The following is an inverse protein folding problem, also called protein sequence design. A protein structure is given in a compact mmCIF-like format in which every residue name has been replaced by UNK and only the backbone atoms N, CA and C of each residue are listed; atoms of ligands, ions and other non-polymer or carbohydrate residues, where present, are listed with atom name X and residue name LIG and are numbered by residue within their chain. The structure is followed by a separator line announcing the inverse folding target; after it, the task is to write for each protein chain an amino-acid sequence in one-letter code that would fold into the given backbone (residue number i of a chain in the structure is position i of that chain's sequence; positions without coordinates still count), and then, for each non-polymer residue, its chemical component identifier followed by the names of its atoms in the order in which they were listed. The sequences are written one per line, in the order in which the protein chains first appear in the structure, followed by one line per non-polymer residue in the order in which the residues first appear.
data_IF_313360073243
#
_entry.id   IF_313360073243
#
_cell.length_a   1.000
_cell.length_b   1.000
_cell.length_c   1.000
_cell.angle_alpha   90.00
_cell.angle_beta   90.00
_cell.angle_gamma   90.00
#
_symmetry.space_group_name_H-M   'P 1'
#
loop_
_entity.id
_entity.type
_entity.pdbx_description
1 polymer ?
#
# COMPACT_ATOMS: atom_id res chain seq x y z
N UNK A 1 31.82 -69.14 3.83
CA UNK A 1 32.48 -68.47 2.48
C UNK A 1 31.91 -67.04 2.81
N UNK A 2 32.63 -66.17 3.40
CA UNK A 2 33.53 -64.85 3.01
C UNK A 2 32.22 -63.91 2.65
N UNK A 3 32.20 -62.64 3.12
CA UNK A 3 33.29 -62.16 3.87
C UNK A 3 32.57 -60.62 3.89
N UNK A 4 32.68 -60.38 5.09
CA UNK A 4 32.63 -58.74 5.27
C UNK A 4 33.63 -57.35 4.44
N UNK A 5 33.10 -56.53 4.20
CA UNK A 5 33.95 -55.33 3.43
C UNK A 5 33.16 -53.86 4.90
N UNK A 6 33.65 -53.96 5.50
CA UNK A 6 33.67 -52.47 6.28
C UNK A 6 34.72 -51.10 5.48
N UNK A 7 33.60 -50.44 4.69
CA UNK A 7 34.34 -48.83 4.45
C UNK A 7 33.97 -47.63 5.23
N UNK A 8 34.37 -47.39 6.24
CA UNK A 8 33.99 -46.11 6.92
C UNK A 8 34.93 -45.22 6.47
N UNK A 9 34.48 -44.20 5.72
CA UNK A 9 35.12 -42.13 5.50
C UNK A 9 34.17 -41.53 5.69
N UNK A 10 34.58 -40.23 6.56
CA UNK A 10 34.44 -39.25 6.85
C UNK A 10 33.15 -38.61 6.56
N UNK A 11 32.44 -38.09 8.01
CA UNK A 11 31.77 -37.08 7.72
C UNK A 11 32.35 -35.73 7.18
N UNK A 12 31.41 -35.04 5.86
CA UNK A 12 31.64 -33.80 5.29
C UNK A 12 30.82 -32.83 5.88
N UNK A 13 30.24 -31.82 6.60
CA UNK A 13 29.02 -31.18 6.91
C UNK A 13 29.26 -30.38 5.84
N UNK A 14 27.70 -30.44 5.48
CA UNK A 14 27.41 -29.42 4.45
C UNK A 14 26.00 -28.89 4.54
N UNK A 15 26.36 -27.97 5.59
CA UNK A 15 25.00 -27.02 5.96
C UNK A 15 24.52 -26.50 4.28
N UNK A 16 23.60 -26.57 4.28
CA UNK A 16 22.95 -26.13 2.92
C UNK A 16 21.56 -25.46 3.95
N UNK A 17 21.57 -24.23 3.86
CA UNK A 17 20.00 -23.56 4.17
C UNK A 17 19.58 -23.17 2.78
N UNK A 18 18.43 -23.34 2.62
CA UNK A 18 17.75 -22.42 1.75
C UNK A 18 15.96 -23.17 1.44
N UNK A 19 15.32 -21.96 1.85
CA UNK A 19 14.08 -21.51 1.09
C UNK A 19 12.78 -22.89 1.40
N UNK A 20 12.20 -22.89 2.68
CA UNK A 20 11.04 -23.27 2.20
C UNK A 20 9.69 -22.76 2.23
N UNK A 21 9.21 -22.67 1.02
CA UNK A 21 7.95 -22.05 0.74
C UNK A 21 7.05 -22.67 1.76
N UNK A 22 6.06 -21.52 2.24
CA UNK A 22 5.02 -21.67 3.22
C UNK A 22 4.20 -21.02 2.60
N UNK A 23 2.85 -21.03 1.68
CA UNK A 23 2.18 -20.71 1.15
C UNK A 23 1.34 -20.88 2.69
N UNK A 24 1.07 -19.54 3.57
CA UNK A 24 -0.27 -19.74 4.02
C UNK A 24 -1.52 -19.02 3.80
N UNK A 25 -2.74 -19.50 4.48
CA UNK A 25 -3.79 -19.26 3.43
C UNK A 25 -4.41 -17.84 4.07
N UNK A 26 -4.58 -17.00 3.29
CA UNK A 26 -4.95 -15.81 3.50
C UNK A 26 -7.01 -16.34 3.95
N UNK A 27 -7.48 -16.21 4.90
CA UNK A 27 -8.90 -16.01 4.97
C UNK A 27 -9.49 -14.78 4.92
N UNK A 28 -10.22 -15.45 4.08
CA UNK A 28 -11.56 -14.60 3.93
C UNK A 28 -12.46 -13.65 4.21
N UNK A 29 -12.89 -12.56 4.78
CA UNK A 29 -13.96 -12.01 5.50
C UNK A 29 -14.72 -11.59 3.97
N UNK A 30 -15.48 -11.81 3.81
CA UNK A 30 -16.66 -11.39 2.67
C UNK A 30 -17.20 -10.22 3.30
N UNK A 31 -17.13 -8.72 3.14
CA UNK A 31 -17.28 -7.82 3.30
C UNK A 31 -17.38 -6.60 2.39
N UNK A 32 -18.46 -6.46 1.68
CA UNK A 32 -18.66 -5.06 0.70
C UNK A 32 -17.45 -4.06 -0.44
N UNK A 33 -17.82 -5.03 -1.68
CA UNK A 33 -17.94 -4.12 -2.59
C UNK A 33 -19.32 -3.65 -3.03
N UNK A 34 -19.79 -2.11 -3.61
CA UNK A 34 -20.47 -1.60 -3.98
C UNK A 34 -20.70 -0.10 -4.19
N UNK A 35 -19.78 0.84 -5.26
CA UNK A 35 -20.00 1.72 -5.31
C UNK A 35 -18.66 2.31 -4.17
N UNK A 36 -17.49 2.45 -5.44
CA UNK A 36 -16.48 3.75 -4.45
C UNK A 36 -14.91 3.04 -5.36
N UNK A 37 -14.13 4.17 -6.44
CA UNK A 37 -12.93 3.90 -7.09
C UNK A 37 -13.08 2.72 -7.75
N UNK A 38 -12.04 3.43 -8.80
CA UNK A 38 -11.61 2.63 -10.01
C UNK A 38 -10.63 1.65 -9.24
N UNK A 39 -11.63 0.35 -9.16
CA UNK A 39 -10.84 -1.04 -8.51
C UNK A 39 -9.65 -1.62 -9.19
N UNK A 40 -8.86 -1.51 -8.50
CA UNK A 40 -7.25 -2.56 -9.22
C UNK A 40 -7.57 -3.45 -9.28
N UNK A 41 -7.53 -3.90 -10.18
CA UNK A 41 -7.39 -5.71 -11.13
C UNK A 41 -7.29 -6.43 -10.01
N UNK A 42 -7.94 -7.84 -9.85
CA UNK A 42 -7.31 -9.10 -8.72
C UNK A 42 -6.04 -9.07 -9.04
N UNK A 43 -4.92 -9.22 -8.31
CA UNK A 43 -3.58 -9.86 -8.53
C UNK A 43 -2.82 -8.63 -7.89
N UNK A 44 -1.24 -8.77 -7.79
CA UNK A 44 -0.47 -8.00 -7.93
C UNK A 44 -0.38 -6.83 -8.51
N UNK A 45 0.16 -5.62 -8.67
CA UNK A 45 0.06 -4.46 -8.75
C UNK A 45 1.20 -3.77 -8.72
N UNK A 46 2.16 -2.65 -9.20
CA UNK A 46 2.49 -1.61 -8.78
C UNK A 46 1.66 -0.80 -8.74
N UNK A 47 2.16 0.06 -7.28
CA UNK A 47 1.23 1.32 -7.70
C UNK A 47 2.19 2.53 -6.92
N UNK A 48 2.12 3.77 -7.20
CA UNK A 48 2.70 4.85 -6.98
C UNK A 48 2.69 5.27 -5.36
N UNK A 49 3.93 5.91 -5.26
CA UNK A 49 3.67 6.23 -3.69
C UNK A 49 3.58 7.75 -3.56
N UNK A 50 2.38 8.64 -2.90
CA UNK A 50 2.84 9.93 -2.35
C UNK A 50 2.54 10.29 -1.39
N UNK A 51 2.91 10.75 -0.99
CA UNK A 51 2.91 11.92 0.70
C UNK A 51 1.89 12.69 0.15
N UNK A 52 1.34 13.27 1.97
CA UNK A 52 -0.14 13.79 2.46
C UNK A 52 0.63 15.14 2.92
N UNK A 53 0.69 16.25 2.45
CA UNK A 53 1.20 17.53 3.52
C UNK A 53 -0.32 17.61 4.34
N UNK A 54 -0.31 17.07 5.50
CA UNK A 54 -1.31 17.26 6.89
C UNK A 54 -1.52 18.80 7.13
N UNK A 55 -0.47 19.54 6.43
CA UNK A 55 -0.12 21.18 7.01
C UNK A 55 -1.05 22.15 6.18
N UNK A 56 -1.05 21.50 5.20
CA UNK A 56 -2.27 22.20 4.10
C UNK A 56 -3.23 21.74 3.17
N UNK A 57 -3.62 20.48 3.98
CA UNK A 57 -4.70 19.41 3.10
C UNK A 57 -5.97 19.64 4.39
N UNK A 58 -7.05 19.84 4.14
CA UNK A 58 -8.27 19.92 4.87
C UNK A 58 -9.62 19.31 4.38
N UNK A 59 -10.38 18.93 5.52
CA UNK A 59 -11.69 18.58 4.71
C UNK A 59 -12.67 19.61 4.13
N UNK A 60 -13.18 18.86 2.87
CA UNK A 60 -13.68 19.51 1.51
C UNK A 60 -15.37 19.88 1.91
N UNK A 61 -15.51 20.63 3.07
CA UNK A 61 -16.94 20.83 3.58
C UNK A 61 -17.35 22.51 3.70
N UNK A 62 -18.66 22.44 3.24
CA UNK A 62 -19.33 24.07 3.44
C UNK A 62 -18.93 24.55 2.24
N UNK A 63 -18.33 25.37 2.42
CA UNK A 63 -18.01 26.78 1.34
C UNK A 63 -16.69 25.82 0.77
N UNK A 64 -16.00 25.15 1.46
CA UNK A 64 -14.32 24.75 0.72
C UNK A 64 -14.31 23.51 0.21
N UNK A 65 -15.91 23.03 0.34
CA UNK A 65 -16.36 21.73 -0.54
C UNK A 65 -15.72 22.40 -2.78
N UNK A 66 -15.49 21.47 -3.03
CA UNK A 66 -15.28 22.31 -4.64
C UNK A 66 -16.55 22.01 -5.20
N UNK A 67 -17.32 23.06 -6.30
CA UNK A 67 -18.21 22.59 -7.17
C UNK A 67 -18.05 21.82 -8.03
N UNK A 68 -19.43 21.28 -8.71
CA UNK A 68 -19.58 20.03 -9.13
C UNK A 68 -18.15 19.78 -10.48
N UNK A 69 -17.86 20.49 -11.20
CA UNK A 69 -17.07 20.18 -11.96
C UNK A 69 -15.19 19.93 -11.58
N UNK A 70 -15.20 20.44 -10.28
CA UNK A 70 -13.57 20.00 -9.23
C UNK A 70 -14.09 18.67 -8.70
N UNK A 71 -14.86 18.54 -8.07
CA UNK A 71 -15.16 16.88 -7.73
C UNK A 71 -15.24 16.22 -9.14
N UNK A 72 -15.55 16.49 -10.23
CA UNK A 72 -15.67 15.77 -11.68
C UNK A 72 -14.27 15.43 -12.26
N UNK A 73 -13.36 16.24 -11.93
CA UNK A 73 -11.92 16.21 -12.43
C UNK A 73 -10.70 16.35 -11.16
N UNK A 74 -11.48 15.70 -10.14
CA UNK A 74 -10.80 15.39 -8.92
C UNK A 74 -9.70 16.54 -8.50
N UNK A 75 -9.88 17.63 -8.38
CA UNK A 75 -9.42 18.51 -7.98
C UNK A 75 -10.16 19.45 -6.59
N UNK A 76 -9.82 20.13 -5.96
CA UNK A 76 -9.92 21.17 -5.18
C UNK A 76 -9.93 22.68 -5.37
N UNK A 77 -8.33 22.78 -5.89
CA UNK A 77 -7.96 23.72 -6.53
C UNK A 77 -7.17 23.65 -7.72
N UNK A 78 -5.87 24.16 -7.67
CA UNK A 78 -5.13 24.15 -8.73
C UNK A 78 -4.11 23.18 -8.66
N UNK A 79 -3.92 22.87 -7.41
CA UNK A 79 -2.86 21.51 -6.80
C UNK A 79 -3.03 21.23 -5.86
N UNK A 80 -4.21 20.79 -5.32
CA UNK A 80 -4.63 20.23 -4.64
C UNK A 80 -5.63 18.82 -4.71
N UNK A 81 -5.92 17.77 -4.30
CA UNK A 81 -6.65 16.57 -5.31
C UNK A 81 -8.15 16.37 -4.27
N UNK A 82 -8.79 16.71 -4.99
CA UNK A 82 -10.30 16.11 -4.21
C UNK A 82 -10.54 14.41 -4.41
N UNK A 83 -10.28 14.34 -3.18
CA UNK A 83 -10.46 12.44 -2.80
C UNK A 83 -11.33 12.22 -1.90
N UNK A 84 -12.45 11.34 -2.09
CA UNK A 84 -13.40 10.72 -0.55
C UNK A 84 -13.00 9.60 -0.48
N UNK A 85 -12.85 9.43 1.22
CA UNK A 85 -12.04 8.22 1.74
C UNK A 85 -12.83 8.10 3.23
N UNK A 86 -12.86 7.38 3.13
CA UNK A 86 -13.30 7.36 5.02
C UNK A 86 -14.51 7.82 5.39
N UNK A 87 -15.57 7.72 4.27
CA UNK A 87 -16.95 8.49 4.46
C UNK A 87 -16.67 10.58 4.54
N UNK A 88 -15.75 10.66 4.69
CA UNK A 88 -15.55 11.99 4.19
C UNK A 88 -14.62 12.44 2.90
N UNK A 89 -14.71 13.90 2.77
CA UNK A 89 -14.87 14.75 1.41
C UNK A 89 -13.15 15.35 1.59
N UNK A 90 -12.47 14.85 0.94
CA UNK A 90 -10.62 16.04 1.52
C UNK A 90 -10.24 16.44 0.51
N UNK A 91 -9.60 17.62 0.62
CA UNK A 91 -8.73 17.93 -0.22
C UNK A 91 -7.43 17.84 0.19
N UNK A 92 -6.54 17.19 -0.54
CA UNK A 92 -4.98 16.39 -0.13
C UNK A 92 -3.87 17.23 -1.16
N UNK A 93 -3.06 17.84 -0.53
CA UNK A 93 -1.79 18.44 -1.32
C UNK A 93 -1.03 16.87 -1.23
N UNK A 94 -0.54 16.32 -2.20
CA UNK A 94 0.63 15.75 -2.57
C UNK A 94 1.62 15.99 -3.03
N UNK A 95 2.61 14.86 -2.03
CA UNK A 95 3.95 15.00 -2.68
C UNK A 95 4.40 14.21 -3.42
N UNK A 96 5.12 14.07 -4.41
CA UNK A 96 5.65 13.17 -5.35
C UNK A 96 5.55 12.85 -6.78
N UNK A 97 5.34 11.65 -7.08
CA UNK A 97 5.70 10.43 -6.81
C UNK A 97 7.14 10.01 -5.84
N UNK A 98 7.25 9.56 -5.19
CA UNK A 98 8.12 8.86 -3.76
C UNK A 98 8.93 7.96 -4.70
N UNK A 99 8.50 6.88 -5.30
CA UNK A 99 8.44 5.75 -5.68
C UNK A 99 7.65 4.73 -5.89
N UNK A 100 7.58 3.17 -6.17
CA UNK A 100 6.67 2.58 -6.52
C UNK A 100 6.85 1.17 -5.54
N UNK A 101 6.05 0.58 -5.38
CA UNK A 101 5.77 -0.55 -4.69
C UNK A 101 4.79 -1.26 -5.13
N UNK A 102 4.74 -3.07 -4.58
CA UNK A 102 3.73 -3.85 -5.20
C UNK A 102 2.37 -3.58 -3.97
N UNK A 103 1.46 -3.63 -4.56
CA UNK A 103 -0.23 -3.77 -3.88
C UNK A 103 -0.73 -4.68 -4.16
N UNK A 104 -2.03 -5.92 -3.64
CA UNK A 104 -2.38 -6.50 -3.91
C UNK A 104 -3.94 -6.17 -4.65
N UNK A 105 -4.34 -5.93 -5.39
CA UNK A 105 -5.84 -5.67 -6.06
C UNK A 105 -6.56 -7.15 -5.46
N UNK A 106 -8.10 -7.00 -5.63
CA UNK A 106 -8.85 -7.54 -5.15
C UNK A 106 -10.66 -7.39 -4.97
N UNK A 107 -11.50 -8.01 -4.34
CA UNK A 107 -12.78 -7.58 -4.46
C UNK A 107 -12.72 -6.70 -2.96
N UNK A 108 -12.20 -6.52 -2.41
CA UNK A 108 -12.20 -5.81 -1.18
C UNK A 108 -11.26 -4.61 -1.03
N UNK A 109 -10.72 -4.26 -2.56
CA UNK A 109 -9.96 -2.81 -2.61
C UNK A 109 -8.96 -3.32 -2.75
N UNK A 110 -7.54 -2.50 -2.07
CA UNK A 110 -6.41 -2.77 -2.30
C UNK A 110 -5.87 -3.64 -0.60
N UNK A 111 -4.48 -3.97 -0.83
CA UNK A 111 -4.11 -4.68 0.14
C UNK A 111 -2.73 -4.23 0.07
N UNK A 112 -1.98 -3.48 0.84
CA UNK A 112 -0.65 -3.69 0.98
C UNK A 112 -0.15 -4.87 1.47
N UNK A 113 0.95 -5.53 1.27
CA UNK A 113 1.68 -7.12 1.54
C UNK A 113 2.93 -6.26 2.77
N UNK A 114 2.94 -7.00 3.98
CA UNK A 114 3.83 -6.78 4.79
C UNK A 114 5.52 -6.22 4.17
N UNK A 115 5.61 -7.16 3.44
CA UNK A 115 7.07 -6.89 2.30
C UNK A 115 7.36 -5.65 2.07
N UNK A 116 6.44 -5.16 1.99
CA UNK A 116 6.24 -3.57 0.80
C UNK A 116 6.82 -2.50 2.14
N UNK A 117 5.35 -2.59 3.48
CA UNK A 117 5.90 -1.53 4.66
C UNK A 117 7.28 -1.17 4.49
N UNK A 118 8.35 -1.90 4.54
CA UNK A 118 9.85 -1.20 4.64
C UNK A 118 10.48 -0.21 3.77
N UNK A 119 9.34 -0.76 2.71
CA UNK A 119 9.92 0.16 1.43
C UNK A 119 9.48 1.48 1.07
N UNK A 120 7.89 1.81 2.02
CA UNK A 120 6.98 2.36 2.04
C UNK A 120 7.82 3.44 3.50
N UNK A 121 8.09 3.16 4.74
CA UNK A 121 8.85 3.86 5.25
C UNK A 121 9.84 4.46 4.56
N UNK A 122 10.72 3.90 4.04
CA UNK A 122 11.90 4.42 3.99
C UNK A 122 12.08 5.64 2.80
N UNK A 123 11.05 5.27 1.71
CA UNK A 123 11.02 6.04 1.09
C UNK A 123 10.40 7.51 1.54
N UNK A 124 9.12 7.35 2.40
CA UNK A 124 8.62 8.38 3.44
C UNK A 124 10.20 9.06 4.41
N UNK A 125 11.06 8.26 4.66
CA UNK A 125 12.50 8.78 5.50
C UNK A 125 13.25 9.42 4.53
N UNK A 126 13.08 9.04 3.48
CA UNK A 126 13.76 9.76 2.33
C UNK A 126 13.46 11.07 1.95
N UNK A 127 12.18 11.13 1.97
CA UNK A 127 11.23 12.57 1.38
C UNK A 127 12.26 13.75 2.68
N UNK A 128 12.44 14.60 1.78
CA UNK A 128 12.65 16.31 2.53
C UNK A 128 11.45 16.76 3.11
N UNK A 129 10.13 16.30 3.78
CA UNK A 129 8.95 17.05 3.94
C UNK A 129 9.10 18.27 4.94
N UNK A 130 8.49 18.75 5.11
CA UNK A 130 8.11 20.23 5.65
C UNK A 130 7.89 19.48 7.06
N UNK A 131 7.38 18.93 7.56
CA UNK A 131 6.87 18.21 8.88
C UNK A 131 6.75 16.29 8.47
N UNK A 132 6.37 15.75 9.71
CA UNK A 132 6.23 14.68 9.74
C UNK A 132 5.10 13.53 8.72
N UNK A 133 5.04 12.98 8.14
CA UNK A 133 4.34 12.40 7.25
C UNK A 133 3.44 11.36 7.84
N UNK A 134 2.18 11.60 7.87
CA UNK A 134 1.42 10.66 8.89
C UNK A 134 0.29 9.95 8.17
N UNK A 135 0.50 10.05 6.50
CA UNK A 135 -0.60 9.16 5.83
C UNK A 135 0.06 9.58 4.32
N UNK A 136 0.19 8.28 3.78
CA UNK A 136 0.30 7.89 1.86
C UNK A 136 -0.82 7.96 0.93
N UNK A 137 -0.63 8.25 -0.08
CA UNK A 137 -1.90 7.76 -1.15
C UNK A 137 -0.89 7.39 -2.00
N UNK A 138 -2.12 5.85 -2.29
CA UNK A 138 -1.75 5.13 -3.81
C UNK A 138 -2.21 5.50 -5.11
N UNK A 139 -1.33 5.61 -6.15
CA UNK A 139 -1.80 5.60 -7.05
C UNK A 139 -1.74 4.53 -8.36
N UNK A 140 -2.78 3.91 -8.86
CA UNK A 140 -2.43 2.65 -9.46
C UNK A 140 -3.06 4.13 -11.04
N UNK A 141 -2.45 3.48 -12.21
CA UNK A 141 -2.63 3.76 -13.65
C UNK A 141 -3.51 5.42 -13.85
N UNK A 142 -3.03 6.14 -13.02
CA UNK A 142 -3.15 7.47 -13.53
C UNK A 142 -4.59 8.13 -12.29
N UNK A 143 -5.32 6.73 -11.19
CA UNK A 143 -6.36 6.77 -10.33
C UNK A 143 -5.46 6.81 -9.36
N UNK A 144 -6.07 7.73 -8.30
CA UNK A 144 -5.80 7.09 -6.76
C UNK A 144 -6.59 5.76 -5.89
N UNK A 145 -6.00 5.24 -5.89
CA UNK A 145 -7.07 3.46 -5.27
C UNK A 145 -6.92 3.96 -3.86
N UNK A 146 -6.04 4.53 -3.22
CA UNK A 146 -6.24 4.32 -1.45
C UNK A 146 -5.28 4.69 -0.29
N UNK A 147 -5.51 5.20 0.12
CA UNK A 147 -4.83 5.96 1.49
C UNK A 147 -4.24 5.17 2.64
N UNK A 148 -3.22 5.00 2.78
CA UNK A 148 -2.45 4.36 4.17
C UNK A 148 -2.38 5.22 5.30
N UNK A 149 -2.24 4.88 6.38
CA UNK A 149 -1.62 5.29 7.73
C UNK A 149 -0.29 5.40 7.95
N UNK A 150 0.86 6.31 7.86
CA UNK A 150 2.07 5.89 7.92
C UNK A 150 2.03 4.69 9.24
N UNK A 151 1.55 4.71 10.56
CA UNK A 151 1.68 4.33 11.61
C UNK A 151 0.72 3.19 11.38
N UNK A 152 0.15 2.62 10.58
CA UNK A 152 -0.42 0.93 10.22
C UNK A 152 1.18 0.73 9.63
N UNK A 153 1.81 0.62 9.34
CA UNK A 153 3.09 0.16 8.31
C UNK A 153 4.62 -0.75 9.29
N UNK A 154 4.28 0.01 10.89
CA UNK A 154 4.93 -0.91 11.41
C UNK A 154 4.66 -1.93 12.01
N UNK A 155 3.64 -2.46 11.71
CA UNK A 155 3.21 -4.13 11.76
C UNK A 155 3.49 -5.28 10.99
N UNK A 156 3.53 -6.49 11.20
CA UNK A 156 3.79 -7.33 10.57
C UNK A 156 2.41 -7.64 9.79
N UNK A 157 1.52 -7.57 9.96
CA UNK A 157 0.30 -7.67 9.54
C UNK A 157 0.25 -6.82 8.35
N UNK A 158 -0.99 -7.64 6.90
CA UNK A 158 -1.12 -6.28 5.91
C UNK A 158 -1.90 -5.10 6.56
N UNK A 159 -0.99 -4.03 6.08
CA UNK A 159 -1.63 -2.66 5.79
C UNK A 159 -2.84 -2.67 5.74
N UNK A 160 -3.97 -2.06 6.11
CA UNK A 160 -5.35 -1.80 5.79
C UNK A 160 -5.33 -0.60 4.91
N UNK A 161 -5.29 -0.61 3.87
CA UNK A 161 -5.59 0.83 2.73
C UNK A 161 -7.30 0.86 2.84
N UNK A 162 -7.14 2.17 2.95
CA UNK A 162 -8.96 2.50 2.86
C UNK A 162 -8.66 3.26 1.27
N UNK A 163 -9.97 2.49 1.00
CA UNK A 163 -10.05 2.92 -0.12
C UNK A 163 -10.69 4.34 -0.46
N UNK A 164 -10.49 4.60 -1.90
CA UNK A 164 -10.85 5.78 -2.43
C UNK A 164 -12.02 6.01 -3.04
N UNK A 165 -13.03 6.80 -2.78
CA UNK A 165 -14.59 6.29 -3.82
C UNK A 165 -14.50 7.23 -4.92
#
# INVERSE_FOLDING_TARGET
MSGQLVAKVAQHKVKTVAAGAAVAAVAAVAGFGLLGGDAVPAGAHTVQVYTVDDSISYEATGELRPGLYGRTVGLCDGDTHYIEYAGGEHCLVLSGPLGDVTAEGGDQGVVLPPAEHSAILDLVRAEDAAGPVTRVVLEYDGSFVGVVAVSSLDSTDPASVTPID
#
